data_IF_013645391822
#
_entry.id   IF_013645391822
#
_cell.length_a   1.000
_cell.length_b   1.000
_cell.length_c   1.000
_cell.angle_alpha   90.00
_cell.angle_beta   90.00
_cell.angle_gamma   90.00
#
_symmetry.space_group_name_H-M   'P 1'
#
loop_
_entity.id
_entity.type
_entity.pdbx_description
1 polymer ?
#
# COMPACT_ATOMS: atom_id res chain seq x y z
N UNK A 1 10.18 -37.67 -53.83
CA UNK A 1 9.03 -37.19 -53.82
C UNK A 1 8.11 -37.40 -52.34
N UNK A 2 9.10 -36.18 -51.32
CA UNK A 2 9.04 -36.13 -49.90
C UNK A 2 8.80 -34.89 -49.55
N UNK A 3 8.24 -33.93 -50.45
CA UNK A 3 7.81 -32.87 -49.77
C UNK A 3 6.44 -32.29 -49.30
N UNK A 4 5.15 -32.71 -49.87
CA UNK A 4 4.10 -32.99 -49.06
C UNK A 4 4.01 -32.55 -47.86
N UNK A 5 4.83 -34.00 -47.48
CA UNK A 5 4.07 -34.55 -46.18
C UNK A 5 4.80 -33.42 -45.07
N UNK A 6 5.90 -33.28 -45.72
CA UNK A 6 7.00 -32.62 -44.31
C UNK A 6 6.27 -30.89 -44.02
N UNK A 7 6.05 -30.70 -45.36
CA UNK A 7 4.97 -29.07 -45.47
C UNK A 7 4.15 -29.28 -44.35
N UNK A 8 2.86 -30.29 -44.48
CA UNK A 8 1.98 -30.50 -43.78
C UNK A 8 2.03 -30.59 -42.27
N UNK A 9 2.99 -31.30 -42.11
CA UNK A 9 3.02 -31.55 -40.23
C UNK A 9 3.73 -30.70 -39.79
N UNK A 10 4.71 -29.71 -40.33
CA UNK A 10 5.33 -28.06 -40.19
C UNK A 10 3.98 -26.98 -40.02
N UNK A 11 3.49 -27.15 -40.86
CA UNK A 11 1.76 -26.15 -40.60
C UNK A 11 0.99 -26.34 -39.43
N UNK A 12 1.23 -28.03 -39.50
CA UNK A 12 0.43 -27.89 -38.33
C UNK A 12 1.04 -28.37 -36.72
N UNK A 13 2.21 -28.36 -36.91
CA UNK A 13 3.24 -27.96 -35.52
C UNK A 13 3.13 -26.45 -34.96
N UNK A 14 3.10 -25.87 -36.87
CA UNK A 14 3.17 -24.09 -36.34
C UNK A 14 1.63 -23.94 -35.92
N UNK A 15 0.35 -24.68 -36.09
CA UNK A 15 -1.04 -24.16 -35.95
C UNK A 15 -1.05 -24.45 -34.19
N UNK A 16 -0.78 -25.38 -34.26
CA UNK A 16 -0.43 -26.43 -32.53
C UNK A 16 0.11 -25.17 -31.71
N UNK A 17 1.13 -24.56 -31.59
CA UNK A 17 2.12 -23.62 -31.17
C UNK A 17 1.26 -22.52 -31.16
N UNK A 18 0.82 -22.01 -31.92
CA UNK A 18 0.23 -20.84 -32.18
C UNK A 18 -1.07 -20.83 -31.34
N UNK A 19 -1.99 -21.67 -31.44
CA UNK A 19 -3.11 -22.00 -30.15
C UNK A 19 -2.43 -22.15 -28.82
N UNK A 20 -1.11 -22.84 -28.69
CA UNK A 20 -0.56 -22.70 -26.84
C UNK A 20 -0.01 -21.31 -26.88
N UNK A 21 0.36 -20.55 -27.72
CA UNK A 21 0.90 -19.29 -27.64
C UNK A 21 -0.38 -18.43 -26.89
N UNK A 22 -1.32 -18.29 -27.77
CA UNK A 22 -2.59 -17.30 -27.40
C UNK A 22 -2.92 -18.01 -26.33
N UNK A 23 -3.27 -18.94 -25.72
CA UNK A 23 -3.09 -19.05 -24.38
C UNK A 23 -2.12 -18.95 -23.25
N UNK A 24 -1.39 -18.72 -23.73
CA UNK A 24 -0.50 -18.28 -22.15
C UNK A 24 0.82 -19.85 -22.02
N UNK A 25 0.68 -20.55 -22.91
CA UNK A 25 1.44 -21.67 -22.90
C UNK A 25 2.50 -21.91 -23.73
N UNK A 26 3.82 -22.09 -23.36
CA UNK A 26 4.76 -21.78 -23.66
C UNK A 26 6.27 -22.99 -23.44
N UNK A 27 5.62 -23.92 -23.10
CA UNK A 27 6.09 -25.54 -22.58
C UNK A 27 7.06 -25.98 -24.08
N UNK A 28 6.14 -26.35 -25.18
CA UNK A 28 6.51 -26.82 -26.21
C UNK A 28 7.16 -25.63 -27.45
N UNK A 29 7.77 -24.78 -27.23
CA UNK A 29 8.23 -23.76 -28.18
C UNK A 29 9.66 -24.55 -29.09
N UNK A 30 10.45 -25.50 -28.61
CA UNK A 30 10.82 -26.01 -29.12
C UNK A 30 10.81 -26.99 -30.53
N UNK A 31 9.40 -27.48 -30.70
CA UNK A 31 9.28 -28.03 -31.70
C UNK A 31 9.22 -26.28 -33.02
N UNK A 32 8.93 -25.39 -32.78
CA UNK A 32 9.01 -24.24 -33.23
C UNK A 32 10.49 -24.21 -34.06
N UNK A 33 11.23 -24.21 -33.29
CA UNK A 33 12.37 -24.45 -33.82
C UNK A 33 13.10 -25.50 -34.80
N UNK A 34 12.54 -26.51 -34.44
CA UNK A 34 12.94 -27.77 -34.94
C UNK A 34 12.08 -27.82 -36.73
N UNK A 35 11.04 -26.44 -36.76
CA UNK A 35 10.87 -26.24 -38.32
C UNK A 35 11.48 -25.21 -38.80
N UNK A 36 11.78 -24.38 -38.02
CA UNK A 36 13.17 -23.04 -38.44
C UNK A 36 14.11 -23.70 -39.10
N UNK A 37 14.52 -24.77 -38.56
CA UNK A 37 16.56 -25.62 -38.41
C UNK A 37 15.86 -26.29 -39.90
N UNK A 38 15.01 -26.81 -40.11
CA UNK A 38 14.76 -28.15 -41.07
C UNK A 38 14.71 -27.31 -42.74
N UNK A 39 15.63 -27.72 -43.70
CA UNK A 39 15.66 -27.49 -44.74
C UNK A 39 15.23 -27.97 -45.89
N UNK A 40 14.47 -29.15 -45.22
CA UNK A 40 13.75 -29.76 -45.77
C UNK A 40 12.31 -29.26 -46.08
N UNK A 41 11.95 -28.08 -45.23
CA UNK A 41 10.89 -27.58 -45.04
C UNK A 41 11.05 -26.02 -46.36
N UNK A 42 9.73 -25.83 -47.05
CA UNK A 42 9.95 -24.15 -47.81
C UNK A 42 10.59 -23.17 -46.73
N UNK A 43 11.18 -22.41 -47.55
CA UNK A 43 11.58 -21.11 -46.60
C UNK A 43 10.80 -19.96 -46.32
N UNK A 44 9.43 -19.90 -46.96
CA UNK A 44 8.55 -19.57 -46.37
C UNK A 44 7.86 -19.56 -45.36
N UNK A 45 8.16 -20.58 -45.42
CA UNK A 45 7.30 -21.51 -44.08
C UNK A 45 8.15 -21.56 -42.10
N UNK A 46 9.85 -21.79 -42.88
CA UNK A 46 10.78 -21.92 -42.04
C UNK A 46 10.74 -20.18 -41.56
N UNK A 47 10.75 -19.11 -42.48
CA UNK A 47 10.59 -17.54 -41.83
C UNK A 47 9.38 -17.03 -40.97
N UNK A 48 8.21 -17.85 -41.87
CA UNK A 48 7.10 -17.68 -40.17
C UNK A 48 7.37 -18.26 -39.09
N UNK A 49 7.95 -19.82 -39.08
CA UNK A 49 8.46 -20.05 -37.86
C UNK A 49 9.18 -19.20 -36.94
N UNK A 50 10.18 -18.98 -37.61
CA UNK A 50 11.10 -17.99 -36.81
C UNK A 50 10.93 -16.67 -36.17
N UNK A 51 9.36 -16.34 -37.15
CA UNK A 51 8.89 -14.72 -36.72
C UNK A 51 8.01 -14.94 -35.60
N UNK A 52 7.70 -16.28 -35.76
CA UNK A 52 6.73 -17.07 -34.85
C UNK A 52 7.38 -17.35 -32.86
N UNK A 53 8.80 -17.54 -33.41
CA UNK A 53 9.99 -17.68 -32.33
C UNK A 53 9.81 -16.62 -31.83
N UNK A 54 10.27 -15.71 -32.58
CA UNK A 54 10.47 -13.84 -32.14
C UNK A 54 9.60 -13.90 -31.08
N UNK A 55 8.20 -13.63 -31.55
CA UNK A 55 7.14 -12.87 -30.75
C UNK A 55 6.95 -13.91 -29.69
N UNK A 56 6.87 -15.31 -29.46
CA UNK A 56 6.66 -15.81 -28.20
C UNK A 56 7.99 -15.47 -26.96
N UNK A 57 9.03 -15.13 -27.70
CA UNK A 57 9.83 -14.57 -26.57
C UNK A 57 9.47 -13.25 -26.44
N UNK A 58 9.09 -12.72 -26.95
CA UNK A 58 8.55 -10.80 -26.67
C UNK A 58 7.40 -11.01 -25.55
N UNK A 59 6.65 -12.27 -25.88
CA UNK A 59 5.39 -12.17 -25.13
C UNK A 59 5.70 -12.91 -23.34
N UNK A 60 6.53 -13.64 -23.35
CA UNK A 60 7.33 -14.13 -22.36
C UNK A 60 8.42 -13.04 -21.41
N UNK A 61 8.68 -12.02 -21.94
CA UNK A 61 9.53 -10.76 -21.68
C UNK A 61 8.61 -9.72 -21.28
N UNK A 62 7.57 -9.55 -22.06
CA UNK A 62 6.19 -9.02 -21.40
C UNK A 62 5.61 -9.62 -19.83
N UNK A 63 5.48 -10.48 -20.01
CA UNK A 63 4.72 -11.88 -19.08
C UNK A 63 5.66 -11.73 -18.04
N UNK A 64 6.80 -11.63 -17.77
CA UNK A 64 8.24 -11.83 -17.04
C UNK A 64 7.89 -10.23 -16.40
N UNK A 65 7.90 -9.61 -17.11
CA UNK A 65 7.80 -7.78 -16.83
C UNK A 65 6.86 -7.71 -15.77
N UNK A 66 5.41 -7.89 -16.68
CA UNK A 66 3.75 -7.60 -15.77
C UNK A 66 4.41 -8.18 -14.24
N UNK A 67 4.88 -9.37 -14.13
CA UNK A 67 5.29 -10.40 -13.11
C UNK A 67 5.69 -9.82 -11.95
N UNK A 68 7.20 -9.39 -12.43
CA UNK A 68 8.07 -8.25 -12.01
C UNK A 68 7.16 -6.65 -11.42
N UNK A 69 6.45 -6.28 -12.06
CA UNK A 69 5.88 -4.96 -11.65
C UNK A 69 4.56 -5.35 -10.22
N UNK A 70 3.99 -6.36 -10.56
CA UNK A 70 2.89 -7.12 -9.64
C UNK A 70 3.79 -7.28 -8.30
N UNK A 71 4.65 -7.72 -8.49
CA UNK A 71 5.57 -7.79 -7.00
C UNK A 71 5.85 -6.64 -6.28
N UNK A 72 6.66 -5.94 -7.05
CA UNK A 72 7.32 -4.54 -6.95
C UNK A 72 5.91 -3.69 -6.11
N UNK A 73 4.71 -3.86 -7.01
CA UNK A 73 3.40 -3.46 -6.57
C UNK A 73 2.92 -3.37 -5.25
N UNK A 74 2.77 -5.07 -5.35
CA UNK A 74 2.44 -5.71 -4.03
C UNK A 74 3.42 -4.84 -2.81
N UNK A 75 4.79 -4.92 -2.72
CA UNK A 75 5.75 -4.65 -2.02
C UNK A 75 5.19 -3.17 -1.56
N UNK A 76 5.41 -2.28 -2.60
CA UNK A 76 4.84 -0.79 -2.23
C UNK A 76 3.60 -0.41 -1.45
N UNK A 77 2.63 -1.51 -1.89
CA UNK A 77 1.33 -1.60 -0.97
C UNK A 77 1.38 -1.85 0.74
N UNK A 78 2.07 -2.71 0.77
CA UNK A 78 2.52 -3.58 1.78
C UNK A 78 3.34 -2.35 3.09
N UNK A 79 4.01 -1.81 2.40
CA UNK A 79 5.50 -0.66 2.48
C UNK A 79 3.97 0.50 2.92
N UNK A 80 3.71 0.84 2.34
CA UNK A 80 2.64 1.86 2.07
C UNK A 80 1.43 1.88 3.40
N UNK A 81 1.00 0.48 3.83
CA UNK A 81 0.32 0.01 4.78
C UNK A 81 0.79 0.18 6.11
N UNK A 82 1.93 -0.50 6.14
CA UNK A 82 2.42 -0.25 7.33
C UNK A 82 2.85 1.25 7.84
N UNK A 83 3.28 1.75 6.72
CA UNK A 83 3.50 3.38 7.14
C UNK A 83 1.97 4.10 7.39
N UNK A 84 1.07 4.06 6.60
CA UNK A 84 -0.15 4.39 7.27
C UNK A 84 -0.46 3.88 8.58
N UNK A 85 -0.63 2.57 8.67
CA UNK A 85 -0.66 2.03 10.54
C UNK A 85 0.04 2.62 11.43
N UNK A 86 1.35 3.16 11.33
CA UNK A 86 2.37 3.95 12.33
C UNK A 86 1.71 5.13 12.53
N UNK A 87 1.50 6.31 10.83
CA UNK A 87 0.94 7.08 11.29
C UNK A 87 -0.29 7.53 11.95
N UNK A 88 -1.35 6.53 11.74
CA UNK A 88 -2.80 6.42 12.83
C UNK A 88 -2.22 6.48 14.15
N UNK A 89 -1.35 5.92 14.49
CA UNK A 89 -0.80 5.42 15.87
C UNK A 89 -0.23 6.74 16.59
N UNK A 90 0.92 7.07 15.75
CA UNK A 90 0.83 8.61 16.38
C UNK A 90 0.57 9.67 16.09
N UNK A 91 -0.63 9.94 15.13
CA UNK A 91 -1.74 10.76 15.57
C UNK A 91 -2.81 10.24 16.46
N UNK A 92 -3.22 9.41 17.27
CA UNK A 92 -3.89 9.16 18.32
C UNK A 92 -2.91 9.34 19.12
N UNK A 93 -1.60 9.08 19.50
CA UNK A 93 -0.81 9.17 20.72
C UNK A 93 -0.99 11.05 20.90
N UNK A 94 -0.72 11.89 19.58
CA UNK A 94 -0.43 12.89 19.72
C UNK A 94 -1.73 13.83 20.07
N UNK A 95 -2.99 13.57 19.21
CA UNK A 95 -4.17 13.88 19.91
C UNK A 95 -4.48 13.67 21.11
N UNK A 96 -4.36 11.99 22.23
CA UNK A 96 -3.84 12.18 23.39
C UNK A 96 -3.64 13.24 24.62
N UNK A 97 -2.12 13.33 23.48
CA UNK A 97 -0.98 14.08 24.26
C UNK A 97 -1.72 15.74 24.30
N UNK A 98 -2.09 16.26 23.23
CA UNK A 98 -2.93 17.68 23.47
C UNK A 98 -3.86 18.13 23.87
N UNK A 99 -4.99 16.87 24.19
CA UNK A 99 -6.14 16.84 24.65
C UNK A 99 -5.36 17.15 26.33
N UNK A 100 -4.56 16.13 27.12
CA UNK A 100 -3.79 16.29 28.20
C UNK A 100 -3.37 17.61 28.52
N UNK A 101 -3.08 17.98 27.62
CA UNK A 101 -2.25 19.91 27.67
C UNK A 101 -3.41 20.91 27.77
N UNK A 102 -4.21 20.57 27.13
CA UNK A 102 -5.45 21.94 26.76
C UNK A 102 -6.12 21.50 28.42
N UNK A 103 -6.43 20.53 28.83
CA UNK A 103 -6.70 20.14 30.16
C UNK A 103 -6.05 20.56 31.44
N UNK A 104 -5.09 20.60 31.42
CA UNK A 104 -3.90 21.41 32.20
C UNK A 104 -3.77 22.64 32.19
N UNK A 105 -3.48 22.91 31.03
CA UNK A 105 -3.45 24.27 30.72
C UNK A 105 -4.92 24.81 31.36
N UNK A 106 -6.05 24.88 31.37
CA UNK A 106 -7.44 25.38 31.71
C UNK A 106 -7.27 25.29 33.16
N UNK A 107 -7.26 24.04 33.39
CA UNK A 107 -7.02 24.35 35.29
C UNK A 107 -5.81 24.85 35.66
N UNK A 108 -4.54 25.43 34.96
CA UNK A 108 -3.94 26.38 35.76
C UNK A 108 -4.54 27.91 35.61
N UNK A 109 -5.21 27.94 34.60
CA UNK A 109 -6.08 29.05 33.72
C UNK A 109 -7.29 29.65 34.82
N UNK A 110 -8.00 28.64 35.27
CA UNK A 110 -9.04 28.86 36.49
C UNK A 110 -8.07 28.84 38.02
N UNK A 111 -7.14 28.39 38.26
CA UNK A 111 -6.58 28.22 39.59
C UNK A 111 -5.51 29.98 39.04
N UNK A 112 -5.82 30.18 38.45
CA UNK A 112 -4.82 31.83 38.38
C UNK A 112 -6.13 32.39 38.45
N UNK A 113 -7.48 32.55 37.56
CA UNK A 113 -8.63 33.24 37.80
C UNK A 113 -9.64 33.65 39.46
N UNK A 114 -9.35 31.87 40.02
CA UNK A 114 -9.74 31.72 41.46
C UNK A 114 -8.81 32.58 42.49
N UNK A 115 -7.54 32.40 42.03
CA UNK A 115 -6.55 33.06 43.23
C UNK A 115 -6.46 34.58 43.01
N UNK A 116 -6.77 35.52 41.69
CA UNK A 116 -6.94 37.17 41.45
C UNK A 116 -8.39 36.97 42.61
N UNK A 117 -9.54 36.24 42.33
CA UNK A 117 -10.54 36.92 43.01
C UNK A 117 -10.30 36.88 44.90
N UNK A 118 -9.76 35.51 45.44
CA UNK A 118 -9.30 35.69 46.29
C UNK A 118 -8.40 36.40 46.57
N UNK A 119 -7.64 37.17 45.76
CA UNK A 119 -6.83 38.01 46.33
C UNK A 119 -7.46 39.62 46.30
N UNK A 120 -8.42 39.75 45.75
CA UNK A 120 -9.19 40.99 45.88
C UNK A 120 -9.38 41.49 47.17
N UNK A 121 -9.59 42.50 47.47
CA UNK A 121 -10.02 43.23 48.52
C UNK A 121 -11.08 43.05 49.30
N UNK A 122 -12.44 42.83 48.20
CA UNK A 122 -13.84 42.73 48.56
C UNK A 122 -13.55 41.15 49.41
N UNK A 123 -13.06 40.04 48.70
CA UNK A 123 -13.21 38.68 49.25
C UNK A 123 -12.46 38.57 50.39
N UNK A 124 -11.35 39.18 50.23
CA UNK A 124 -10.10 39.61 51.66
C UNK A 124 -11.71 39.87 52.72
N UNK A 125 -12.26 41.27 52.54
CA UNK A 125 -12.98 42.09 53.80
C UNK A 125 -14.61 40.96 53.70
N UNK A 126 -14.77 39.89 53.13
CA UNK A 126 -15.86 39.13 52.74
C UNK A 126 -15.59 38.07 53.90
N UNK A 127 -14.39 37.49 53.66
CA UNK A 127 -13.77 36.80 54.76
C UNK A 127 -13.54 37.18 55.94
N UNK A 128 -13.01 38.00 56.37
CA UNK A 128 -12.57 38.65 57.49
C UNK A 128 -14.35 39.07 58.52
N UNK A 129 -14.95 39.31 57.55
CA UNK A 129 -16.57 39.78 58.13
C UNK A 129 -16.98 38.38 58.74
N UNK A 130 -17.18 37.26 57.80
CA UNK A 130 -17.50 35.92 58.18
C UNK A 130 -17.01 35.30 58.97
N UNK A 131 -15.36 35.48 59.57
CA UNK A 131 -15.18 35.08 60.97
C UNK A 131 -15.23 36.01 61.85
N UNK A 132 -15.51 37.10 61.92
CA UNK A 132 -16.10 38.04 62.98
C UNK A 132 -17.17 37.51 63.31
N UNK A 133 -17.91 37.22 62.20
CA UNK A 133 -19.41 36.35 62.87
C UNK A 133 -19.21 34.90 63.84
N UNK A 134 -18.56 34.62 63.09
CA UNK A 134 -18.36 33.02 63.75
C UNK A 134 -17.65 33.33 64.66
N UNK A 135 -16.41 34.00 65.33
CA UNK A 135 -16.68 34.36 66.54
C UNK A 135 -17.31 34.56 67.53
N UNK A 136 -18.42 36.25 66.78
CA UNK A 136 -19.26 36.28 68.02
C UNK A 136 -20.38 34.91 68.27
N UNK A 137 -20.83 34.31 67.45
CA UNK A 137 -21.59 33.25 67.78
C UNK A 137 -20.99 31.98 67.91
N UNK A 138 -19.65 31.76 68.53
CA UNK A 138 -19.31 31.00 69.30
C UNK A 138 -18.68 31.59 70.79
N UNK A 139 -18.94 32.88 71.11
CA UNK A 139 -18.83 33.17 72.72
C UNK A 139 -20.51 33.19 73.37
N UNK A 140 -21.23 32.97 72.34
CA UNK A 140 -22.31 32.71 73.52
C UNK A 140 -22.36 31.55 73.89
N UNK A 141 -22.68 31.07 74.91
CA UNK A 141 -23.35 29.86 75.40
C UNK A 141 -24.76 29.39 75.19
#
# INVERSE_FOLDING_TARGET
MDTPDKTQTAIKSLATTCEAIAHGRFDDVDELYDVVTNEGVPEDIRALAETFAGMVVQVEAREFHASQLIADLTETRRLLEAAEAKLKKENAVLRTRLDKLDVTYDEKQAELEIQQVTDSDYFKSLQSRAKSLRSKFKTDP
#
